data_IF_235379083415
#
_entry.id   IF_235379083415
#
_cell.length_a   1.000
_cell.length_b   1.000
_cell.length_c   1.000
_cell.angle_alpha   90.00
_cell.angle_beta   90.00
_cell.angle_gamma   90.00
#
_symmetry.space_group_name_H-M   'P 1'
#
loop_
_entity.id
_entity.type
_entity.pdbx_description
1 polymer ?
#
# COMPACT_ATOMS: atom_id res chain seq x y z
N UNK A 1 -5.02 14.57 -5.17
CA UNK A 1 -5.09 13.60 -4.76
C UNK A 1 -5.15 13.32 -2.88
N UNK A 2 -5.80 13.38 -1.99
CA UNK A 2 -5.10 13.56 -0.72
C UNK A 2 -5.52 12.21 -0.04
N UNK A 3 -4.76 11.38 0.64
CA UNK A 3 -4.72 10.11 1.45
C UNK A 3 -5.71 10.56 2.57
N UNK A 4 -6.47 9.75 2.79
CA UNK A 4 -6.99 9.66 3.90
C UNK A 4 -6.25 9.16 5.17
N UNK A 5 -5.53 8.22 5.10
CA UNK A 5 -4.89 7.80 6.18
C UNK A 5 -3.25 7.38 5.33
N UNK A 6 -2.04 7.38 6.12
CA UNK A 6 -0.62 7.10 5.55
C UNK A 6 -0.05 5.82 6.83
N UNK A 7 0.78 4.89 5.83
CA UNK A 7 1.22 4.35 6.53
C UNK A 7 2.98 4.27 6.03
N UNK A 8 3.82 4.28 6.77
CA UNK A 8 5.25 4.09 6.39
C UNK A 8 5.72 2.69 6.85
N UNK A 9 6.41 2.05 5.68
CA UNK A 9 6.61 0.99 5.67
C UNK A 9 7.94 0.82 5.28
N UNK A 10 8.96 1.73 5.50
CA UNK A 10 10.28 1.54 5.27
C UNK A 10 11.20 1.34 6.34
N UNK A 11 12.16 0.68 6.11
CA UNK A 11 12.85 -0.52 7.01
C UNK A 11 12.31 -1.67 7.52
N UNK A 12 10.98 -2.37 6.86
CA UNK A 12 10.42 -3.20 7.39
C UNK A 12 10.45 -4.30 6.28
N UNK A 13 11.38 -5.63 6.52
CA UNK A 13 11.21 -6.37 5.54
C UNK A 13 9.93 -7.08 4.99
N UNK A 14 10.59 -7.73 3.51
CA UNK A 14 9.08 -8.53 3.72
C UNK A 14 8.85 -9.63 4.13
N UNK A 15 7.75 -10.36 4.59
CA UNK A 15 6.58 -9.85 3.51
C UNK A 15 5.33 -8.33 4.21
N UNK A 16 6.45 -8.30 5.28
CA UNK A 16 5.78 -7.25 6.32
C UNK A 16 4.63 -5.78 5.54
N UNK A 17 5.63 -4.93 4.45
CA UNK A 17 4.81 -4.52 3.86
C UNK A 17 3.56 -4.71 3.42
N UNK A 18 3.11 -5.63 2.71
CA UNK A 18 2.10 -6.45 2.25
C UNK A 18 0.99 -6.63 3.39
N UNK A 19 1.26 -7.02 4.65
CA UNK A 19 0.74 -7.69 5.54
C UNK A 19 -0.09 -6.38 6.06
N UNK A 20 0.78 -5.66 6.70
CA UNK A 20 0.47 -4.38 7.60
C UNK A 20 -0.58 -3.68 6.66
N UNK A 21 -0.03 -3.19 5.63
CA UNK A 21 -1.15 -2.91 4.46
C UNK A 21 -2.36 -3.29 3.85
N UNK A 22 -2.54 -4.27 3.96
CA UNK A 22 -4.25 -5.11 4.29
C UNK A 22 -4.67 -4.94 5.50
N UNK A 23 -3.84 -4.96 6.84
CA UNK A 23 -4.16 -4.95 8.02
C UNK A 23 -4.99 -3.35 8.38
N UNK A 24 -4.29 -2.36 7.56
CA UNK A 24 -4.51 -0.84 7.56
C UNK A 24 -5.76 -1.40 6.65
N UNK A 25 -5.86 -2.01 5.43
CA UNK A 25 -6.85 -1.26 4.62
C UNK A 25 -8.22 -1.78 4.94
N UNK A 26 -8.28 -2.84 6.20
CA UNK A 26 -9.62 -3.03 6.94
C UNK A 26 -10.36 -2.14 7.98
N UNK A 27 -9.39 -1.53 8.30
CA UNK A 27 -9.93 0.01 9.36
C UNK A 27 -10.40 0.96 8.41
N UNK A 28 -10.12 1.20 7.50
CA UNK A 28 -10.58 2.39 6.61
C UNK A 28 -12.42 2.06 6.24
N UNK A 29 -12.89 2.71 6.00
CA UNK A 29 -14.35 3.00 5.20
C UNK A 29 -14.18 2.45 3.50
N UNK A 30 -15.30 2.21 2.91
CA UNK A 30 -15.75 1.93 1.45
C UNK A 30 -15.42 3.77 1.05
N UNK A 31 -14.06 3.47 -0.06
CA UNK A 31 -14.13 4.96 -0.89
C UNK A 31 -13.05 5.60 -0.18
N UNK A 32 -12.65 5.45 1.20
CA UNK A 32 -11.33 5.99 2.03
C UNK A 32 -10.38 5.72 0.80
N UNK A 33 -9.09 6.22 1.39
CA UNK A 33 -7.69 6.51 0.38
C UNK A 33 -6.59 6.18 1.75
N UNK A 34 -5.46 5.01 1.71
CA UNK A 34 -4.22 4.78 1.89
C UNK A 34 -3.18 5.15 1.41
N UNK A 35 -2.30 5.96 1.69
CA UNK A 35 -1.18 6.02 0.99
C UNK A 35 0.00 4.84 2.16
N UNK A 36 0.54 3.96 1.15
CA UNK A 36 2.11 3.09 1.64
C UNK A 36 3.07 3.40 0.84
N UNK A 37 3.73 4.03 1.91
CA UNK A 37 5.50 4.12 1.39
C UNK A 37 6.25 2.69 2.03
N UNK A 38 6.92 1.89 1.19
CA UNK A 38 8.02 0.96 1.23
C UNK A 38 8.99 1.18 0.23
N UNK A 39 9.77 0.22 1.24
CA UNK A 39 11.37 0.43 0.83
C UNK A 39 11.84 -1.13 0.24
N UNK A 40 10.98 -1.66 0.00
CA UNK A 40 10.72 -3.31 -0.51
C UNK A 40 10.56 -3.46 -1.43
N UNK A 41 11.76 -3.55 -2.23
CA UNK A 41 11.19 -4.31 -3.50
C UNK A 41 10.73 -5.27 -4.34
N UNK A 42 10.51 -6.32 -3.70
CA UNK A 42 9.36 -7.06 -3.81
C UNK A 42 7.63 -6.80 -3.60
N UNK A 43 7.62 -5.61 -2.82
CA UNK A 43 6.34 -5.04 -2.78
C UNK A 43 5.75 -4.55 -4.00
N UNK A 44 6.28 -4.04 -4.79
CA UNK A 44 5.44 -3.93 -6.11
C UNK A 44 4.81 -4.92 -6.79
N UNK A 45 4.71 -6.12 -6.74
CA UNK A 45 3.96 -7.23 -6.71
C UNK A 45 3.64 -7.66 -6.07
N UNK A 46 4.05 -7.59 -4.41
CA UNK A 46 2.66 -7.91 -3.37
C UNK A 46 2.15 -7.00 -3.05
N UNK A 47 1.69 -6.23 -2.80
CA UNK A 47 1.16 -5.35 -2.72
C UNK A 47 -0.38 -5.25 -3.62
N UNK A 48 0.07 -5.07 -4.68
CA UNK A 48 -0.94 -4.48 -5.58
C UNK A 48 -2.00 -5.71 -6.11
N UNK A 49 -0.69 -7.11 -6.38
CA UNK A 49 -1.99 -8.15 -6.26
C UNK A 49 -2.64 -8.69 -4.74
N UNK A 50 -2.30 -8.16 -3.88
CA UNK A 50 -3.08 -8.50 -2.36
C UNK A 50 -4.04 -7.60 -2.46
N UNK A 51 -3.71 -6.17 -3.17
CA UNK A 51 -5.22 -5.32 -3.18
C UNK A 51 -6.05 -5.49 -4.00
N UNK A 52 -5.45 -6.51 -5.03
CA UNK A 52 -6.47 -6.56 -5.99
C UNK A 52 -7.57 -7.50 -5.86
N UNK A 53 -6.52 -8.84 -5.33
CA UNK A 53 -7.11 -9.99 -4.49
C UNK A 53 -8.18 -9.99 -3.56
N UNK A 54 -8.45 -8.70 -2.96
CA UNK A 54 -9.57 -7.96 -1.90
C UNK A 54 -10.24 -7.07 -2.44
N UNK A 55 -10.62 -7.11 -3.77
CA UNK A 55 -11.39 -5.99 -4.20
C UNK A 55 -10.71 -4.66 -4.56
N UNK A 56 -9.70 -4.10 -3.42
CA UNK A 56 -9.20 -2.38 -3.40
C UNK A 56 -8.41 -2.46 -4.83
N UNK A 57 -8.44 -1.01 -4.84
CA UNK A 57 -8.22 -0.49 -6.21
C UNK A 57 -6.85 0.43 -6.11
N UNK A 58 -5.72 0.21 -6.66
CA UNK A 58 -4.49 0.86 -6.86
C UNK A 58 -4.44 1.73 -7.38
N UNK A 59 -4.46 3.09 -7.17
CA UNK A 59 -4.90 4.13 -7.73
C UNK A 59 -3.59 4.44 -8.54
N UNK A 60 -2.05 4.74 -7.66
CA UNK A 60 -0.95 4.95 -8.06
C UNK A 60 0.45 4.01 -7.09
N UNK A 61 1.26 4.04 -8.52
CA UNK A 61 2.36 3.27 -7.95
C UNK A 61 3.16 4.11 -8.32
N UNK A 62 3.81 5.11 -7.27
CA UNK A 62 5.28 5.99 -8.13
C UNK A 62 6.43 5.41 -7.38
N UNK A 63 7.65 5.34 -8.23
CA UNK A 63 9.10 4.95 -7.01
C UNK A 63 9.88 5.96 -7.09
N UNK A 64 10.18 6.49 -6.15
CA UNK A 64 11.53 7.34 -6.20
C UNK A 64 12.97 6.95 -5.62
N UNK A 65 13.75 6.38 -6.42
CA UNK A 65 15.01 5.40 -5.74
C UNK A 65 14.60 4.25 -5.21
N UNK A 66 14.92 4.06 -3.94
CA UNK A 66 14.48 2.88 -3.42
C UNK A 66 13.32 2.70 -2.59
N UNK A 67 12.33 3.79 -2.66
CA UNK A 67 11.48 4.34 -2.36
C UNK A 67 10.13 4.15 -3.17
N UNK A 68 8.81 3.23 -2.64
CA UNK A 68 7.81 3.20 -3.74
C UNK A 68 6.69 3.65 -2.82
N UNK A 69 5.88 4.48 -3.39
CA UNK A 69 4.95 4.44 -2.83
C UNK A 69 3.54 4.17 -3.47
N UNK A 70 2.40 3.84 -2.72
CA UNK A 70 0.97 3.37 -3.48
C UNK A 70 0.01 4.06 -2.65
N UNK A 71 -0.90 4.51 -3.49
CA UNK A 71 -2.23 5.02 -3.31
C UNK A 71 -3.41 4.16 -3.69
N UNK A 72 -3.85 3.72 -2.69
CA UNK A 72 -5.03 2.80 -2.88
C UNK A 72 -6.10 3.00 -2.03
N UNK A 73 -7.72 2.64 -3.04
CA UNK A 73 -8.39 3.07 -2.63
C UNK A 73 -9.54 1.72 -1.78
N UNK A 74 -10.26 1.60 -1.13
CA UNK A 74 -10.67 0.75 -0.28
C UNK A 74 -12.55 0.86 -1.54
#
# INVERSE_FOLDING_TARGET
>A
MIPDYRIDMQGEPCPYPAINTLEAMKELKDGEILEVISDCPQSINNIPADAKNHGYKVLVIDSDGPTIRYIIQK
#
